data_IF_594110819235
#
_entry.id   IF_594110819235
#
_cell.length_a   1.000
_cell.length_b   1.000
_cell.length_c   1.000
_cell.angle_alpha   90.00
_cell.angle_beta   90.00
_cell.angle_gamma   90.00
#
_symmetry.space_group_name_H-M   'P 1'
#
loop_
_entity.id
_entity.type
_entity.pdbx_description
1 polymer ?
#
# COMPACT_ATOMS: atom_id res chain seq x y z
N UNK A 1 -1.17 -16.95 -9.67
CA UNK A 1 -0.33 -16.44 -9.69
C UNK A 1 -0.21 -15.40 -8.17
N UNK A 2 0.84 -14.87 -7.65
CA UNK A 2 0.88 -13.89 -6.86
C UNK A 2 1.17 -12.66 -7.05
N UNK A 3 0.68 -11.61 -7.06
CA UNK A 3 0.64 -10.20 -7.36
C UNK A 3 1.86 -9.75 -6.50
N UNK A 4 2.93 -8.83 -7.25
CA UNK A 4 4.09 -8.68 -6.65
C UNK A 4 4.42 -7.04 -6.83
N UNK A 5 3.90 -6.17 -5.76
CA UNK A 5 3.93 -4.65 -6.28
C UNK A 5 4.46 -4.12 -5.18
N UNK A 6 5.34 -2.85 -5.35
CA UNK A 6 5.80 -1.79 -4.98
C UNK A 6 5.29 -0.57 -5.07
N UNK A 7 4.75 0.06 -3.66
CA UNK A 7 4.53 1.50 -3.75
C UNK A 7 5.71 2.63 -3.22
N UNK A 8 5.32 3.85 -4.10
CA UNK A 8 6.52 4.71 -3.62
C UNK A 8 5.77 6.27 -3.73
N UNK A 9 6.15 7.13 -2.50
CA UNK A 9 5.64 8.54 -2.60
C UNK A 9 6.75 9.38 -3.38
N UNK A 10 6.41 10.70 -4.18
CA UNK A 10 7.18 11.17 -5.19
C UNK A 10 7.24 12.67 -4.59
N UNK A 11 8.39 12.65 -4.11
CA UNK A 11 9.25 14.31 -3.91
C UNK A 11 8.07 15.43 -4.62
N UNK A 12 7.35 16.82 -4.26
CA UNK A 12 7.27 17.57 -5.06
C UNK A 12 7.77 17.67 -5.90
N UNK A 13 9.25 17.94 -6.17
CA UNK A 13 10.11 18.90 -7.15
C UNK A 13 9.93 17.40 -8.17
N UNK A 14 9.71 16.59 -7.86
CA UNK A 14 10.20 15.11 -9.01
C UNK A 14 9.25 14.54 -9.81
N UNK A 15 7.64 15.17 -9.27
CA UNK A 15 6.62 15.02 -10.20
C UNK A 15 6.68 15.14 -11.61
N UNK A 16 6.62 16.50 -11.61
CA UNK A 16 6.72 17.36 -12.96
C UNK A 16 7.55 15.74 -14.20
N UNK A 17 8.78 15.87 -14.07
CA UNK A 17 10.25 14.64 -14.39
C UNK A 17 9.47 13.53 -14.66
N UNK A 18 9.20 12.85 -13.65
CA UNK A 18 8.42 11.41 -13.52
C UNK A 18 7.60 11.22 -14.07
N UNK A 19 6.42 12.22 -14.45
CA UNK A 19 5.22 12.34 -15.26
C UNK A 19 6.06 12.86 -16.39
N UNK A 20 6.61 13.36 -16.90
CA UNK A 20 7.36 13.52 -18.45
C UNK A 20 8.14 12.25 -18.80
N UNK A 21 8.39 11.24 -17.73
CA UNK A 21 9.67 9.82 -18.04
C UNK A 21 8.84 8.63 -18.50
N UNK A 22 7.35 8.93 -17.76
CA UNK A 22 6.10 7.81 -17.90
C UNK A 22 5.69 8.03 -18.82
N UNK A 23 5.16 9.36 -19.75
CA UNK A 23 4.67 9.82 -21.39
C UNK A 23 5.82 9.68 -22.18
N UNK A 24 6.71 9.32 -21.80
CA UNK A 24 7.79 8.50 -23.36
C UNK A 24 7.80 7.76 -23.16
N UNK A 25 7.02 6.88 -22.11
CA UNK A 25 7.25 5.35 -22.42
C UNK A 25 6.30 4.71 -23.64
N UNK A 26 6.41 4.06 -24.56
CA UNK A 26 5.33 3.17 -25.19
C UNK A 26 4.44 2.73 -24.81
N UNK A 27 3.06 2.74 -25.44
CA UNK A 27 2.07 2.70 -24.52
C UNK A 27 1.61 2.64 -23.18
N UNK A 28 2.00 4.36 -23.47
CA UNK A 28 1.31 4.85 -22.04
C UNK A 28 -0.02 5.31 -21.90
N UNK A 29 -0.94 4.89 -21.00
CA UNK A 29 -2.29 5.56 -21.29
C UNK A 29 -2.47 6.64 -19.80
N UNK A 30 -3.49 7.16 -19.81
CA UNK A 30 -4.27 8.17 -18.97
C UNK A 30 -5.82 8.15 -18.91
N UNK A 31 -5.96 7.44 -17.40
CA UNK A 31 -7.18 7.24 -17.15
C UNK A 31 -7.35 8.14 -15.60
N UNK A 32 -9.07 8.58 -15.51
CA UNK A 32 -9.35 9.41 -14.41
C UNK A 32 -10.34 7.90 -13.47
N UNK A 33 -9.58 7.73 -12.46
CA UNK A 33 -9.80 6.85 -11.56
C UNK A 33 -11.07 7.47 -9.96
N UNK A 34 -12.36 7.27 -9.89
CA UNK A 34 -12.85 7.53 -8.92
C UNK A 34 -13.53 6.78 -8.54
N UNK A 35 -13.36 6.52 -7.26
CA UNK A 35 -13.48 5.28 -5.96
C UNK A 35 -14.07 6.22 -4.89
N UNK A 36 -15.61 5.23 -4.77
CA UNK A 36 -16.40 5.46 -3.25
C UNK A 36 -15.86 4.66 -2.57
N UNK A 37 -15.49 4.22 -0.74
CA UNK A 37 -15.54 3.65 -0.34
C UNK A 37 -16.01 3.18 0.64
N UNK A 38 -16.21 2.10 1.08
CA UNK A 38 -17.31 1.84 2.19
C UNK A 38 -17.09 0.47 3.68
N UNK A 39 -17.30 0.66 4.66
CA UNK A 39 -17.61 0.39 5.07
C UNK A 39 -18.32 0.60 6.71
N UNK A 40 -18.51 -0.58 7.54
CA UNK A 40 -19.61 0.02 8.90
C UNK A 40 -19.27 1.34 9.50
N UNK A 41 -19.96 2.11 10.41
CA UNK A 41 -19.22 3.48 11.37
C UNK A 41 -18.59 2.53 12.09
N UNK A 42 -18.04 1.04 13.04
CA UNK A 42 -17.42 0.69 13.52
C UNK A 42 -16.15 0.32 12.72
N UNK A 43 -15.82 0.22 11.58
CA UNK A 43 -15.06 -0.05 10.52
C UNK A 43 -14.92 -1.03 10.44
N UNK A 44 -15.44 -2.42 10.38
CA UNK A 44 -14.96 -3.94 10.30
C UNK A 44 -14.64 -3.90 9.26
N UNK A 45 -14.69 -3.65 8.02
CA UNK A 45 -13.47 -4.26 7.32
C UNK A 45 -12.14 -3.64 7.15
N UNK A 46 -12.17 -2.31 7.76
CA UNK A 46 -10.86 -1.39 7.98
C UNK A 46 -9.71 -1.96 9.08
N UNK A 47 -10.60 -2.49 10.13
CA UNK A 47 -9.70 -3.78 11.19
C UNK A 47 -9.30 -4.82 10.62
N UNK A 48 -10.43 -5.31 9.75
CA UNK A 48 -9.79 -6.63 9.18
C UNK A 48 -8.93 -6.56 8.04
N UNK A 49 -8.22 -5.29 7.46
CA UNK A 49 -7.05 -4.78 6.93
C UNK A 49 -7.89 -5.38 5.33
N UNK A 50 -9.52 -5.18 5.24
CA UNK A 50 -9.73 -4.85 4.11
C UNK A 50 -10.54 -3.94 3.26
N UNK A 51 -10.71 -3.51 2.10
CA UNK A 51 -11.27 -2.64 1.97
C UNK A 51 -12.45 -2.88 0.68
N UNK A 52 -13.86 -2.48 0.69
CA UNK A 52 -14.69 -2.69 -0.42
C UNK A 52 -15.09 -1.16 -1.06
N UNK A 53 -14.92 -1.08 -2.17
CA UNK A 53 -14.98 0.39 -3.38
C UNK A 53 -16.05 -0.03 -4.23
N UNK A 54 -16.32 0.91 -4.27
CA UNK A 54 -17.04 1.14 -5.80
C UNK A 54 -16.50 2.36 -6.65
N UNK A 55 -15.96 1.63 -8.25
CA UNK A 55 -14.90 2.43 -8.84
C UNK A 55 -15.57 2.58 -10.17
N UNK A 56 -15.51 4.07 -10.34
CA UNK A 56 -15.62 4.30 -11.76
C UNK A 56 -14.41 4.25 -12.60
N UNK A 57 -14.34 3.76 -13.88
CA UNK A 57 -13.52 3.13 -14.81
C UNK A 57 -13.49 3.63 -16.35
N UNK A 58 -13.59 4.88 -16.26
CA UNK A 58 -14.09 5.72 -17.60
C UNK A 58 -15.27 5.30 -17.59
N UNK A 59 -16.39 4.94 -18.80
CA UNK A 59 -17.57 4.57 -18.38
C UNK A 59 -18.16 2.85 -17.51
N UNK A 60 -17.10 2.44 -17.13
CA UNK A 60 -17.51 1.43 -16.04
C UNK A 60 -17.20 1.39 -14.85
N UNK A 61 -18.45 0.46 -14.05
CA UNK A 61 -18.20 0.61 -12.89
C UNK A 61 -17.70 -0.35 -12.36
N UNK A 62 -17.00 -0.71 -11.26
CA UNK A 62 -15.94 -1.97 -11.18
C UNK A 62 -16.66 -2.05 -9.51
N UNK A 63 -17.21 -2.95 -8.69
CA UNK A 63 -16.93 -3.43 -7.02
C UNK A 63 -15.90 -4.02 -6.66
N UNK A 64 -14.80 -3.39 -6.28
CA UNK A 64 -13.80 -4.71 -5.46
C UNK A 64 -13.97 -4.78 -4.43
N UNK A 65 -13.66 -6.11 -3.75
CA UNK A 65 -13.55 -6.24 -2.47
C UNK A 65 -11.73 -6.55 -1.96
N UNK A 66 -10.92 -5.81 -1.85
CA UNK A 66 -9.97 -6.43 -1.58
C UNK A 66 -9.80 -7.04 0.06
N UNK A 67 -9.39 -7.83 0.35
CA UNK A 67 -9.06 -8.39 1.93
C UNK A 67 -7.49 -8.97 1.62
N UNK A 68 -6.95 -9.39 3.37
CA UNK A 68 -5.96 -9.82 3.48
C UNK A 68 -6.15 -11.71 2.83
N UNK A 69 -5.36 -11.86 2.60
CA UNK A 69 -5.44 -13.46 1.98
C UNK A 69 -4.69 -14.35 3.48
N UNK A 70 -4.43 -15.64 3.82
CA UNK A 70 -4.19 -16.34 4.19
C UNK A 70 -2.55 -16.09 4.63
N UNK A 71 -2.08 -15.33 4.38
CA UNK A 71 -0.52 -15.14 4.63
C UNK A 71 -0.26 -13.59 4.23
N UNK A 72 0.80 -12.63 4.95
CA UNK A 72 1.31 -11.30 4.43
C UNK A 72 1.30 -11.10 2.96
N UNK A 73 1.45 -12.35 2.20
CA UNK A 73 2.41 -12.46 0.41
C UNK A 73 0.69 -12.55 -0.25
N UNK A 74 -0.15 -13.27 -0.13
CA UNK A 74 -1.27 -13.61 -0.13
C UNK A 74 -2.48 -12.25 -0.15
N UNK A 75 -3.23 -11.34 -0.84
CA UNK A 75 -4.16 -10.28 -1.03
C UNK A 75 -5.04 -10.77 -1.94
N UNK A 76 -6.99 -10.76 -1.53
CA UNK A 76 -7.62 -11.36 -2.39
C UNK A 76 -7.85 -9.97 -2.47
N UNK A 77 -8.04 -10.14 -4.10
CA UNK A 77 -8.60 -8.94 -4.97
C UNK A 77 -9.90 -9.22 -5.84
N UNK A 78 -11.08 -9.24 -5.29
CA UNK A 78 -12.60 -9.43 -6.01
C UNK A 78 -13.19 -8.55 -6.94
N UNK A 79 -12.70 -8.55 -8.34
CA UNK A 79 -13.26 -7.35 -8.92
C UNK A 79 -14.48 -7.93 -9.99
N UNK A 80 -15.79 -6.80 -9.28
CA UNK A 80 -16.81 -7.36 -10.33
C UNK A 80 -17.66 -6.22 -10.83
N UNK A 81 -18.21 -6.54 -11.85
CA UNK A 81 -18.98 -5.79 -12.75
C UNK A 81 -20.41 -4.83 -12.19
N UNK A 82 -20.24 -3.53 -12.01
CA UNK A 82 -21.23 -3.26 -11.04
C UNK A 82 -22.42 -1.59 -11.79
N UNK A 83 -23.33 -1.68 -11.42
CA UNK A 83 -24.11 -0.58 -12.35
C UNK A 83 -23.58 0.62 -12.07
N UNK A 84 -23.61 1.78 -12.65
CA UNK A 84 -23.63 2.98 -12.02
C UNK A 84 -24.32 3.67 -11.22
N UNK A 85 -24.19 4.53 -10.23
CA UNK A 85 -25.35 5.24 -9.42
C UNK A 85 -26.48 6.01 -10.02
N UNK A 86 -27.33 5.50 -9.73
CA UNK A 86 -28.42 6.12 -11.20
C UNK A 86 -28.55 8.00 -10.35
N UNK A 87 -28.81 8.65 -11.56
CA UNK A 87 -28.52 9.99 -11.34
C UNK A 87 -29.53 10.75 -10.09
N UNK A 88 -28.07 11.84 -9.67
CA UNK A 88 -28.96 12.24 -8.56
C UNK A 88 -28.45 11.54 -7.24
N UNK A 89 -28.65 9.77 -7.80
CA UNK A 89 -28.47 9.02 -6.16
C UNK A 89 -27.00 9.02 -5.46
N UNK A 90 -26.70 8.65 -4.08
CA UNK A 90 -25.18 8.31 -3.65
C UNK A 90 -25.07 7.17 -4.10
N UNK A 91 -23.62 6.94 -3.92
CA UNK A 91 -23.13 5.53 -4.69
C UNK A 91 -23.37 4.23 -3.65
N UNK A 92 -24.13 3.08 -3.73
CA UNK A 92 -24.00 1.90 -3.17
C UNK A 92 -23.40 0.57 -3.58
N UNK A 93 -23.24 -0.33 -2.73
CA UNK A 93 -22.42 -1.28 -3.30
C UNK A 93 -23.46 -2.85 -2.58
N UNK A 94 -23.16 -3.70 -3.87
CA UNK A 94 -24.01 -5.22 -3.62
C UNK A 94 -22.86 -6.29 -3.13
N UNK A 95 -23.15 -6.61 -1.90
CA UNK A 95 -22.42 -7.71 -1.62
C UNK A 95 -22.65 -8.96 -2.75
N UNK A 96 -24.00 -9.07 -3.09
CA UNK A 96 -24.36 -10.14 -3.96
C UNK A 96 -23.78 -10.23 -4.65
N UNK A 97 -22.87 -9.41 -5.07
CA UNK A 97 -22.03 -9.36 -6.69
C UNK A 97 -20.85 -10.41 -6.13
N UNK A 98 -20.23 -10.58 -4.72
CA UNK A 98 -19.42 -11.35 -4.80
C UNK A 98 -19.27 -12.93 -4.34
N UNK A 99 -20.97 -13.06 -4.38
CA UNK A 99 -21.25 -14.61 -4.05
C UNK A 99 -20.82 -15.81 -4.77
N UNK A 100 -20.70 -16.54 -4.32
CA UNK A 100 -19.58 -18.09 -4.88
C UNK A 100 -18.47 -17.71 -5.21
N UNK A 101 -18.04 -16.31 -4.92
CA UNK A 101 -16.65 -15.98 -4.86
C UNK A 101 -15.45 -16.30 -3.95
N UNK A 102 -13.94 -16.33 -3.62
CA UNK A 102 -13.45 -16.05 -2.41
C UNK A 102 -13.78 -14.61 -1.37
N UNK A 103 -14.30 -13.80 -2.00
CA UNK A 103 -14.66 -12.76 -1.35
C UNK A 103 -16.13 -12.97 -0.29
N UNK A 104 -16.92 -13.87 -1.05
CA UNK A 104 -18.09 -14.14 0.20
C UNK A 104 -18.05 -14.62 1.46
N UNK A 105 -16.34 -15.41 1.21
CA UNK A 105 -16.36 -15.65 2.89
C UNK A 105 -15.61 -14.69 3.53
N UNK A 106 -14.66 -13.65 2.75
CA UNK A 106 -13.86 -12.55 3.46
C UNK A 106 -15.28 -11.90 4.62
N UNK A 107 -16.71 -11.15 3.35
CA UNK A 107 -17.33 -10.49 3.51
C UNK A 107 -18.49 -11.26 5.09
N UNK A 108 -18.59 -12.38 5.22
CA UNK A 108 -19.44 -13.28 6.03
C UNK A 108 -18.92 -13.25 7.42
N UNK A 109 -17.42 -13.25 7.40
CA UNK A 109 -16.47 -13.37 7.96
C UNK A 109 -16.37 -12.23 8.81
N UNK A 110 -16.36 -10.66 8.03
CA UNK A 110 -15.80 -9.83 8.60
C UNK A 110 -16.79 -8.68 8.93
N UNK A 111 -18.42 -8.89 8.00
CA UNK A 111 -19.32 -7.79 8.68
C UNK A 111 -20.60 -9.51 9.45
N UNK A 112 -20.57 -9.96 9.86
CA UNK A 112 -21.45 -11.13 9.69
C UNK A 112 -22.63 -11.52 9.09
N UNK A 113 -22.15 -11.18 7.71
CA UNK A 113 -23.10 -10.82 6.69
C UNK A 113 -23.72 -12.33 6.31
N UNK A 114 -25.45 -12.61 6.23
CA UNK A 114 -25.62 -13.43 5.76
C UNK A 114 -26.35 -13.56 4.24
N UNK A 115 -25.56 -13.82 3.13
CA UNK A 115 -26.37 -14.06 2.59
C UNK A 115 -27.56 -14.65 1.72
N UNK A 116 -27.92 -15.25 2.69
CA UNK A 116 -29.34 -16.28 2.71
C UNK A 116 -30.44 -15.26 2.90
N UNK A 117 -30.44 -14.57 3.77
CA UNK A 117 -31.67 -13.54 4.65
C UNK A 117 -31.27 -11.87 4.32
N UNK A 118 -30.22 -11.63 3.71
CA UNK A 118 -29.83 -10.58 3.02
C UNK A 118 -29.05 -10.51 1.91
N UNK A 119 -29.76 -10.83 0.81
CA UNK A 119 -28.55 -11.26 -0.65
C UNK A 119 -27.95 -10.02 -0.99
N UNK A 120 -28.35 -8.98 -0.41
CA UNK A 120 -27.55 -7.64 -1.15
C UNK A 120 -26.62 -7.13 -0.51
N UNK A 121 -26.52 -7.74 1.07
CA UNK A 121 -26.19 -6.47 2.28
C UNK A 121 -26.49 -5.41 2.94
N UNK A 122 -27.89 -5.43 2.28
CA UNK A 122 -28.31 -4.19 3.25
C UNK A 122 -28.61 -3.79 4.53
N UNK A 123 -28.53 -4.72 5.31
CA UNK A 123 -28.45 -4.90 6.68
C UNK A 123 -27.28 -5.09 7.33
N UNK A 124 -26.00 -5.07 6.69
CA UNK A 124 -25.05 -4.40 7.09
C UNK A 124 -24.35 -2.53 7.20
N UNK A 125 -25.20 -2.13 7.47
CA UNK A 125 -25.16 -1.13 7.64
C UNK A 125 -24.00 -0.21 7.23
N UNK A 126 -23.21 -0.82 5.73
CA UNK A 126 -22.36 -0.31 5.10
C UNK A 126 -22.87 1.60 4.75
N UNK A 127 -21.92 2.23 5.18
CA UNK A 127 -21.79 3.53 4.43
C UNK A 127 -20.64 3.92 3.76
N UNK A 128 -21.01 5.07 2.73
CA UNK A 128 -19.63 5.78 2.19
C UNK A 128 -18.91 6.66 3.53
N UNK A 129 -17.21 6.46 3.45
CA UNK A 129 -16.26 6.82 4.55
C UNK A 129 -15.84 7.93 3.93
N UNK A 130 -15.03 7.38 2.59
CA UNK A 130 -14.21 8.56 1.73
C UNK A 130 -14.27 8.03 0.53
N UNK A 131 -13.58 8.76 -0.46
CA UNK A 131 -13.89 8.76 -1.86
C UNK A 131 -12.34 9.23 -2.41
N UNK A 132 -11.88 8.62 -3.39
CA UNK A 132 -10.78 9.11 -4.22
C UNK A 132 -11.04 10.06 -5.31
N UNK A 133 -10.37 10.84 -5.86
CA UNK A 133 -10.39 11.31 -7.39
C UNK A 133 -8.65 11.29 -7.95
N UNK A 134 -8.78 10.28 -8.89
CA UNK A 134 -6.80 9.83 -8.99
C UNK A 134 -7.42 10.36 -10.27
N UNK A 135 -5.92 10.62 -11.38
CA UNK A 135 -5.52 10.66 -12.20
C UNK A 135 -4.70 9.84 -12.35
N UNK A 136 -4.79 8.47 -12.89
CA UNK A 136 -3.71 7.39 -13.42
C UNK A 136 -3.02 7.32 -14.34
N UNK A 137 -1.74 7.57 -14.59
CA UNK A 137 -0.88 7.85 -15.98
C UNK A 137 -0.18 6.59 -15.64
N UNK A 138 0.11 5.40 -16.74
CA UNK A 138 0.40 3.77 -16.41
C UNK A 138 0.95 3.90 -17.88
N UNK A 139 2.36 2.94 -17.61
CA UNK A 139 2.81 2.33 -18.67
C UNK A 139 3.62 0.95 -18.37
N UNK A 140 3.72 0.09 -19.39
CA UNK A 140 4.63 -1.26 -19.04
C UNK A 140 5.77 -1.17 -19.69
N UNK A 141 6.65 -1.89 -18.83
CA UNK A 141 8.44 -1.52 -18.91
C UNK A 141 8.77 -3.17 -19.36
N UNK A 142 9.26 -3.85 -20.11
CA UNK A 142 10.45 -4.76 -19.70
C UNK A 142 11.82 -4.84 -19.33
N UNK A 143 11.89 -5.43 -18.00
CA UNK A 143 13.21 -5.54 -17.25
C UNK A 143 13.84 -6.78 -17.31
N UNK A 144 15.17 -6.58 -17.06
CA UNK A 144 16.17 -7.71 -16.86
C UNK A 144 16.12 -8.43 -18.05
N UNK A 145 15.99 -7.82 -19.40
CA UNK A 145 15.95 -8.84 -20.20
C UNK A 145 17.54 -9.02 -20.97
N UNK A 146 16.90 -10.87 -21.46
CA UNK A 146 18.43 -11.32 -21.74
C UNK A 146 18.95 -12.13 -19.92
N UNK A 147 18.41 -11.62 -18.92
CA UNK A 147 18.52 -11.93 -17.46
C UNK A 147 18.30 -13.24 -17.08
N UNK A 148 18.47 -13.92 -16.36
CA UNK A 148 17.25 -14.39 -15.27
C UNK A 148 16.10 -13.74 -14.57
N UNK A 149 16.23 -12.58 -14.11
CA UNK A 149 15.38 -11.41 -13.98
C UNK A 149 14.12 -11.11 -14.91
N UNK A 150 14.15 -11.25 -16.24
CA UNK A 150 13.29 -10.94 -17.07
C UNK A 150 11.85 -10.78 -16.51
N UNK A 151 11.77 -9.69 -16.84
CA UNK A 151 10.27 -9.67 -16.45
C UNK A 151 9.29 -8.53 -17.30
N UNK A 152 7.98 -8.43 -17.38
CA UNK A 152 6.98 -6.75 -17.88
C UNK A 152 6.69 -6.53 -16.46
N UNK A 153 6.98 -5.11 -16.03
CA UNK A 153 6.27 -4.57 -14.69
C UNK A 153 5.49 -3.42 -15.56
N UNK A 154 4.00 -3.28 -14.63
CA UNK A 154 3.66 -2.02 -15.12
C UNK A 154 3.72 -0.89 -13.83
N UNK A 155 3.97 0.33 -14.21
CA UNK A 155 3.65 1.60 -13.30
C UNK A 155 2.71 1.86 -13.57
N UNK A 156 2.58 2.51 -12.60
CA UNK A 156 1.19 3.14 -12.38
C UNK A 156 1.66 4.46 -11.84
N UNK A 157 1.37 5.47 -11.61
CA UNK A 157 1.65 6.60 -11.40
C UNK A 157 0.71 7.65 -11.08
N UNK A 158 -0.08 7.36 -9.94
CA UNK A 158 -1.49 8.31 -9.57
C UNK A 158 -1.27 9.45 -8.50
N UNK A 159 -2.04 10.58 -9.27
CA UNK A 159 -2.21 12.17 -9.18
C UNK A 159 -3.37 12.03 -8.71
N UNK A 160 -3.98 12.96 -7.60
CA UNK A 160 -5.15 12.91 -7.32
C UNK A 160 -4.85 13.43 -5.91
N UNK A 161 -6.53 13.15 -5.31
CA UNK A 161 -7.00 13.31 -3.80
C UNK A 161 -7.68 12.05 -2.92
N UNK A 162 -7.40 12.20 -1.68
CA UNK A 162 -8.46 11.16 -1.15
C UNK A 162 -8.95 12.46 -0.02
N UNK A 163 -10.83 12.17 -0.19
CA UNK A 163 -11.47 12.77 0.51
C UNK A 163 -12.42 12.36 1.23
N UNK A 164 -12.35 13.20 2.90
CA UNK A 164 -13.69 12.08 3.82
C UNK A 164 -14.18 13.73 4.33
N UNK A 165 -15.33 13.76 4.58
CA UNK A 165 -16.02 15.06 5.02
C UNK A 165 -15.10 16.27 4.23
N UNK A 166 -15.11 16.67 5.00
CA UNK A 166 -14.62 19.01 4.57
C UNK A 166 -12.81 18.31 4.52
N UNK A 167 -12.26 16.87 4.66
CA UNK A 167 -10.81 17.26 4.61
C UNK A 167 -10.49 16.00 3.76
N UNK A 168 -9.45 16.65 2.64
CA UNK A 168 -8.74 16.14 1.70
C UNK A 168 -7.47 15.84 2.15
N UNK A 169 -6.49 14.90 1.56
CA UNK A 169 -5.18 14.77 1.38
C UNK A 169 -4.56 14.67 -0.06
N UNK A 170 -3.48 14.91 -0.51
CA UNK A 170 -3.24 14.51 -1.61
C UNK A 170 -2.49 13.06 -1.84
N UNK A 171 -2.54 12.38 -3.35
CA UNK A 171 -1.91 11.39 -3.28
C UNK A 171 -1.27 11.77 -4.69
N UNK A 172 -0.07 11.25 -4.47
CA UNK A 172 1.20 11.63 -5.34
C UNK A 172 2.42 10.21 -5.37
N UNK A 173 2.07 9.40 -5.90
CA UNK A 173 2.36 7.60 -5.77
C UNK A 173 2.69 7.43 -7.40
N UNK A 174 3.87 6.43 -6.92
CA UNK A 174 4.13 5.74 -7.85
C UNK A 174 4.19 4.00 -8.01
N UNK A 175 2.97 3.08 -8.38
CA UNK A 175 3.41 1.89 -8.05
C UNK A 175 3.94 1.46 -9.49
N UNK A 176 4.45 0.17 -8.89
CA UNK A 176 5.21 -1.01 -9.85
C UNK A 176 4.76 -2.32 -9.73
N UNK A 177 4.00 -2.59 -10.12
CA UNK A 177 3.46 -3.85 -9.99
C UNK A 177 4.28 -5.18 -11.31
N UNK A 178 4.48 -5.72 -10.99
CA UNK A 178 4.58 -7.69 -11.77
C UNK A 178 3.46 -8.03 -12.67
N UNK A 179 3.41 -7.63 -13.59
CA UNK A 179 2.79 -8.14 -15.05
C UNK A 179 2.74 -9.28 -15.28
N UNK A 180 4.17 -9.83 -15.55
CA UNK A 180 4.67 -11.19 -15.64
C UNK A 180 6.36 -11.48 -15.40
N UNK A 181 6.50 -12.22 -15.87
CA UNK A 181 8.07 -12.81 -15.30
C UNK A 181 8.37 -13.02 -14.12
N UNK A 182 9.99 -12.81 -13.79
CA UNK A 182 10.42 -12.66 -12.60
C UNK A 182 10.57 -11.53 -11.50
N UNK A 183 9.90 -12.00 -10.52
CA UNK A 183 9.80 -10.86 -9.00
C UNK A 183 10.77 -9.97 -9.06
N UNK A 184 11.98 -10.03 -9.86
CA UNK A 184 13.34 -9.26 -9.29
C UNK A 184 13.22 -8.44 -10.40
N UNK A 185 12.30 -8.30 -11.32
CA UNK A 185 11.97 -7.28 -12.16
C UNK A 185 11.45 -5.85 -11.87
N UNK A 186 10.53 -6.51 -10.86
CA UNK A 186 10.15 -5.02 -9.92
C UNK A 186 10.92 -4.43 -9.21
N UNK A 187 12.11 -4.98 -8.36
CA UNK A 187 13.21 -4.54 -7.67
C UNK A 187 13.81 -3.90 -8.65
N UNK A 188 14.40 -4.50 -9.82
CA UNK A 188 15.33 -3.44 -10.51
C UNK A 188 14.76 -2.13 -11.03
N UNK A 189 13.32 -2.82 -11.73
CA UNK A 189 13.05 -1.02 -11.57
C UNK A 189 12.47 -0.22 -11.03
N UNK A 190 12.27 -0.89 -9.63
CA UNK A 190 12.43 -0.03 -8.22
C UNK A 190 13.51 1.08 -7.97
N UNK A 191 14.99 0.37 -8.06
CA UNK A 191 16.13 0.83 -7.70
C UNK A 191 16.42 2.17 -9.22
N UNK A 192 16.09 1.83 -10.35
CA UNK A 192 16.15 3.03 -11.36
C UNK A 192 14.99 4.10 -11.15
N UNK A 193 13.96 4.19 -10.73
CA UNK A 193 13.29 5.09 -10.80
C UNK A 193 13.50 5.58 -9.09
N UNK A 194 13.31 5.14 -8.05
CA UNK A 194 14.00 5.94 -6.77
C UNK A 194 14.87 6.32 -7.13
N UNK A 195 16.36 5.89 -7.72
CA UNK A 195 17.83 6.67 -8.05
C UNK A 195 17.34 8.14 -8.97
N UNK A 196 17.01 8.03 -9.89
CA UNK A 196 15.89 9.06 -10.95
C UNK A 196 15.74 9.81 -10.41
N UNK A 197 14.51 9.68 -9.25
CA UNK A 197 13.61 10.85 -8.88
C UNK A 197 13.55 10.54 -6.92
N UNK A 198 14.39 10.21 -6.60
CA UNK A 198 14.63 10.22 -4.85
C UNK A 198 12.88 10.24 -4.32
N UNK A 199 12.18 8.41 -4.64
CA UNK A 199 11.37 8.19 -4.46
C UNK A 199 11.48 7.48 -3.28
N UNK A 200 10.42 7.21 -2.27
CA UNK A 200 10.62 7.01 -1.23
C UNK A 200 9.20 5.69 -0.72
N UNK A 201 10.09 4.50 -0.17
CA UNK A 201 8.72 3.34 -0.29
C UNK A 201 7.65 3.70 0.72
N UNK A 202 6.56 3.19 0.18
CA UNK A 202 5.71 3.62 1.15
C UNK A 202 4.67 2.46 1.29
N UNK A 203 4.32 1.49 2.33
CA UNK A 203 3.64 0.63 2.42
C UNK A 203 1.98 1.50 3.42
N UNK A 204 1.48 1.79 3.16
CA UNK A 204 0.14 2.50 3.48
C UNK A 204 -0.60 2.29 2.31
N UNK A 205 -1.62 1.84 2.44
CA UNK A 205 -2.81 1.64 1.17
C UNK A 205 -3.75 2.96 0.94
N UNK A 206 -3.72 3.34 -0.01
CA UNK A 206 -5.27 4.78 -0.37
C UNK A 206 -6.05 4.57 0.50
N UNK A 207 -6.66 2.85 1.44
CA UNK A 207 -7.59 2.62 1.56
C UNK A 207 -7.40 3.16 3.61
N UNK A 208 -5.84 2.58 3.85
CA UNK A 208 -5.08 3.10 4.97
C UNK A 208 -5.34 4.45 5.38
N UNK A 209 -4.94 5.38 4.27
CA UNK A 209 -4.90 6.72 4.36
C UNK A 209 -6.32 7.24 4.44
N UNK A 210 -7.52 6.96 3.57
CA UNK A 210 -8.67 7.27 3.08
C UNK A 210 -9.79 7.07 4.48
N UNK A 211 -9.18 5.75 5.38
CA UNK A 211 -10.02 5.31 6.83
C UNK A 211 -9.42 6.50 7.78
N UNK A 212 -8.12 6.44 7.92
CA UNK A 212 -7.81 7.63 8.82
C UNK A 212 -8.17 9.07 8.81
N UNK A 213 -8.03 9.68 7.32
CA UNK A 213 -8.83 10.63 7.05
C UNK A 213 -9.94 11.00 7.49
N UNK A 214 -11.18 9.65 7.32
CA UNK A 214 -12.26 9.90 7.54
C UNK A 214 -12.54 9.36 9.18
N UNK A 215 -11.81 9.02 10.14
CA UNK A 215 -11.65 9.22 10.84
C UNK A 215 -11.51 10.71 11.84
N UNK A 216 -10.63 11.18 11.57
CA UNK A 216 -9.94 13.01 11.50
C UNK A 216 -11.86 13.64 11.03
N UNK A 217 -11.77 13.63 10.16
CA UNK A 217 -12.75 14.06 9.96
C UNK A 217 -14.55 14.15 10.49
N UNK A 218 -14.74 13.13 11.58
CA UNK A 218 -15.45 12.58 12.43
C UNK A 218 -14.99 13.24 13.81
N UNK A 219 -13.85 13.82 13.81
CA UNK A 219 -13.11 15.03 15.29
C UNK A 219 -12.39 13.13 16.19
N UNK A 220 -12.70 12.03 15.31
CA UNK A 220 -11.88 10.94 16.14
C UNK A 220 -10.25 11.13 16.02
N UNK A 221 -9.44 11.22 16.81
CA UNK A 221 -7.98 11.35 16.85
C UNK A 221 -7.52 9.76 16.79
N UNK A 222 -6.73 9.62 15.62
CA UNK A 222 -6.25 8.38 15.39
C UNK A 222 -5.60 8.27 17.04
N UNK A 223 -6.00 7.05 17.87
CA UNK A 223 -5.10 6.58 18.67
C UNK A 223 -4.02 5.44 17.83
N UNK A 224 -2.79 6.33 18.84
CA UNK A 224 -1.70 5.28 18.49
C UNK A 224 -2.12 3.42 19.18
N UNK A 225 -1.96 2.77 18.07
CA UNK A 225 -2.24 1.14 18.43
C UNK A 225 -0.88 1.23 19.20
N UNK A 226 -0.63 0.73 20.34
CA UNK A 226 0.59 -0.05 20.44
C UNK A 226 1.20 -0.90 19.34
N UNK A 227 2.68 -0.70 19.30
CA UNK A 227 2.75 -1.90 18.77
C UNK A 227 2.44 -3.19 19.02
N UNK A 228 2.02 -4.32 18.35
CA UNK A 228 1.81 -5.53 18.98
C UNK A 228 2.76 -5.94 19.96
N UNK A 229 3.07 -6.17 20.66
CA UNK A 229 3.53 -6.61 21.72
C UNK A 229 3.14 -8.02 21.84
N UNK A 230 4.19 -8.21 20.72
CA UNK A 230 4.52 -9.48 19.86
C UNK A 230 5.78 -9.96 20.37
N UNK A 231 6.21 -11.28 20.36
CA UNK A 231 7.29 -12.16 20.16
C UNK A 231 8.13 -11.63 19.08
N UNK A 232 9.48 -11.46 19.13
CA UNK A 232 10.42 -11.23 18.05
C UNK A 232 10.16 -11.34 16.73
N UNK A 233 10.61 -10.68 15.91
CA UNK A 233 10.17 -11.85 14.92
C UNK A 233 10.60 -13.07 14.28
N UNK A 234 9.93 -13.96 13.69
CA UNK A 234 10.20 -15.41 14.06
C UNK A 234 11.11 -15.92 12.37
N UNK A 235 11.01 -14.33 11.23
CA UNK A 235 11.74 -14.77 10.18
C UNK A 235 12.23 -13.39 9.52
N UNK A 236 12.76 -13.21 8.87
CA UNK A 236 12.92 -12.27 7.64
C UNK A 236 12.14 -11.15 7.26
N UNK A 237 11.01 -11.80 6.53
CA UNK A 237 10.25 -11.46 5.99
C UNK A 237 8.79 -11.06 7.02
N UNK A 238 8.81 -10.89 8.69
CA UNK A 238 8.18 -10.44 9.38
C UNK A 238 9.19 -9.40 9.90
N UNK A 239 10.29 -9.55 10.48
CA UNK A 239 10.90 -8.40 10.55
C UNK A 239 11.16 -6.94 9.61
N UNK A 240 10.95 -7.67 8.08
CA UNK A 240 11.20 -6.52 7.02
C UNK A 240 9.52 -5.69 7.15
N UNK A 241 8.60 -6.20 7.10
CA UNK A 241 7.12 -6.16 7.25
C UNK A 241 6.78 -4.99 8.14
N UNK A 242 7.29 -5.08 9.88
CA UNK A 242 7.50 -4.42 10.61
C UNK A 242 7.99 -2.96 10.51
N UNK A 243 9.72 -3.20 10.13
CA UNK A 243 10.44 -2.42 9.61
C UNK A 243 9.60 -1.26 8.49
N UNK A 244 9.70 -1.92 7.62
CA UNK A 244 9.36 -0.87 6.13
C UNK A 244 7.34 -0.07 6.70
N UNK A 245 6.73 -0.56 7.80
CA UNK A 245 5.57 -0.10 7.99
C UNK A 245 5.81 0.89 8.99
N UNK A 246 7.28 0.51 10.09
CA UNK A 246 7.38 1.57 10.82
C UNK A 246 7.90 2.87 10.22
N UNK A 247 8.72 2.14 9.23
CA UNK A 247 9.41 3.68 8.36
C UNK A 247 8.41 4.45 7.73
N UNK A 248 7.36 3.88 6.89
CA UNK A 248 6.17 4.13 6.04
C UNK A 248 5.32 5.33 7.06
N UNK A 249 5.43 5.23 8.04
CA UNK A 249 4.39 6.07 9.04
C UNK A 249 5.10 7.08 9.54
N UNK A 250 6.82 7.12 10.30
CA UNK A 250 7.54 8.02 10.30
C UNK A 250 7.47 8.65 9.10
N UNK A 251 7.82 8.31 7.85
CA UNK A 251 7.96 8.98 6.35
C UNK A 251 6.77 10.00 6.23
N UNK A 252 5.82 9.86 6.39
CA UNK A 252 4.48 10.22 6.23
C UNK A 252 3.88 11.47 7.08
N UNK A 253 4.69 11.64 8.39
CA UNK A 253 4.15 12.25 9.30
C UNK A 253 6.14 13.29 9.28
N UNK A 254 5.49 14.49 8.65
CA UNK A 254 6.76 15.66 8.97
C UNK A 254 7.36 15.99 9.91
N UNK A 255 5.92 15.89 11.10
CA UNK A 255 6.54 15.88 12.51
C UNK A 255 6.28 14.66 13.57
N UNK A 256 6.93 13.55 12.75
CA UNK A 256 6.91 12.63 12.97
C UNK A 256 7.25 12.49 14.61
N UNK A 257 5.76 11.63 15.43
CA UNK A 257 6.07 11.73 16.84
C UNK A 257 6.94 10.75 17.81
N UNK A 258 7.36 11.09 19.11
CA UNK A 258 8.77 10.20 19.23
C UNK A 258 8.23 8.60 19.59
N UNK A 259 7.21 8.04 19.75
CA UNK A 259 6.86 6.69 19.29
C UNK A 259 6.63 6.14 17.94
N UNK A 260 6.37 7.03 17.24
CA UNK A 260 6.53 6.46 15.95
C UNK A 260 8.38 6.55 15.48
N UNK A 261 8.88 6.99 15.78
CA UNK A 261 10.60 7.16 15.72
C UNK A 261 10.83 5.78 16.59
N UNK A 262 10.48 5.65 17.96
CA UNK A 262 10.92 4.58 18.86
C UNK A 262 10.11 3.05 18.06
N UNK A 263 9.31 3.27 17.79
CA UNK A 263 8.51 1.67 17.03
C UNK A 263 10.03 1.61 15.88
N UNK A 264 9.65 2.68 14.57
CA UNK A 264 11.11 2.46 13.76
C UNK A 264 12.70 2.11 13.92
N UNK A 265 12.57 2.49 15.06
CA UNK A 265 14.12 2.01 15.68
C UNK A 265 13.95 0.77 16.16
N UNK A 266 12.79 0.03 16.87
CA UNK A 266 13.00 -1.07 17.47
C UNK A 266 13.07 -2.41 16.93
N UNK A 267 12.19 -1.39 15.66
CA UNK A 267 12.10 -2.44 14.48
C UNK A 267 13.65 -2.79 13.66
N UNK A 268 14.22 -2.03 13.11
CA UNK A 268 15.71 -1.59 12.72
C UNK A 268 16.21 -2.40 13.67
N UNK A 269 16.72 -2.55 15.09
CA UNK A 269 17.35 -3.52 15.83
C UNK A 269 16.81 -4.66 15.65
N UNK A 270 15.64 -5.08 15.67
CA UNK A 270 15.07 -6.64 15.64
C UNK A 270 15.65 -7.00 13.94
N UNK A 271 15.82 -5.99 12.96
CA UNK A 271 16.69 -6.30 11.83
C UNK A 271 17.78 -6.49 12.00
N UNK A 272 18.40 -6.03 12.68
CA UNK A 272 19.85 -5.91 12.76
C UNK A 272 20.29 -7.21 13.67
N UNK A 273 19.62 -7.88 14.34
CA UNK A 273 19.56 -8.85 15.86
C UNK A 273 19.45 -9.83 14.83
N UNK A 274 18.75 -10.29 13.45
CA UNK A 274 18.00 -11.15 13.23
C UNK A 274 19.20 -12.55 12.84
N UNK A 275 20.21 -12.05 12.50
CA UNK A 275 21.41 -13.14 12.09
C UNK A 275 22.19 -13.60 13.64
N UNK A 276 21.50 -12.77 14.37
CA UNK A 276 22.40 -13.20 15.73
C UNK A 276 21.65 -14.11 16.25
N UNK A 277 19.94 -14.39 15.82
CA UNK A 277 19.24 -14.77 16.54
C UNK A 277 18.89 -15.97 15.65
N UNK A 278 19.27 -16.00 14.75
CA UNK A 278 19.26 -17.11 13.52
C UNK A 278 20.13 -16.96 12.56
N UNK A 279 21.42 -17.80 12.85
CA UNK A 279 22.44 -17.16 11.29
C UNK A 279 21.58 -17.73 10.38
N UNK A 280 22.37 -16.95 8.98
CA UNK A 280 21.96 -17.11 8.17
C UNK A 280 20.76 -16.37 7.35
N UNK A 281 19.68 -16.37 8.25
CA UNK A 281 18.34 -15.24 7.88
C UNK A 281 18.80 -14.29 7.01
N UNK A 282 20.12 -13.27 7.08
CA UNK A 282 20.20 -11.88 6.23
C UNK A 282 21.46 -12.51 5.77
N UNK A 283 21.34 -11.59 4.53
CA UNK A 283 23.55 -12.19 3.76
C UNK A 283 24.22 -10.83 4.93
N UNK A 284 25.17 -11.19 4.99
CA UNK A 284 26.21 -10.66 5.64
C UNK A 284 26.63 -9.43 4.81
N UNK A 285 26.92 -8.93 3.82
CA UNK A 285 27.10 -7.95 2.83
C UNK A 285 25.70 -6.61 3.49
N UNK A 286 24.72 -7.32 3.55
CA UNK A 286 23.76 -6.07 4.20
C UNK A 286 23.68 -5.87 5.15
N UNK A 287 24.44 -6.37 6.63
CA UNK A 287 24.51 -5.94 7.67
C UNK A 287 24.81 -4.82 7.83
N UNK A 288 26.03 -3.91 7.98
CA UNK A 288 26.75 -2.77 8.30
C UNK A 288 25.72 -2.09 7.52
N UNK A 289 24.61 -1.77 6.34
CA UNK A 289 23.88 -0.67 6.07
C UNK A 289 22.65 -1.04 7.16
N UNK A 290 22.29 -1.79 7.55
CA UNK A 290 21.43 -1.79 8.54
C UNK A 290 21.97 -1.07 10.03
N UNK A 291 23.29 -1.66 10.39
CA UNK A 291 23.92 -0.96 11.56
C UNK A 291 24.06 0.53 11.73
N UNK A 292 24.42 0.94 9.95
CA UNK A 292 24.47 2.00 9.71
C UNK A 292 23.43 2.80 10.94
N UNK A 293 22.01 2.73 9.28
CA UNK A 293 20.53 3.01 9.65
C UNK A 293 20.53 2.94 11.18
N UNK A 294 20.61 2.32 11.90
CA UNK A 294 20.19 2.21 13.36
C UNK A 294 20.76 3.24 13.99
N UNK A 295 21.96 3.60 13.64
CA UNK A 295 22.63 4.70 14.17
C UNK A 295 22.26 6.22 13.72
N UNK A 296 21.61 6.02 12.82
CA UNK A 296 21.10 7.27 12.14
C UNK A 296 20.33 7.80 12.76
N UNK A 297 19.03 6.53 12.82
CA UNK A 297 17.79 6.83 13.23
C UNK A 297 17.78 7.50 15.16
N UNK A 298 18.40 6.42 15.59
CA UNK A 298 18.92 7.34 16.82
C UNK A 298 19.79 8.94 16.73
N UNK A 299 20.16 9.15 16.03
CA UNK A 299 21.06 10.28 16.51
C UNK A 299 20.56 11.39 15.07
N UNK A 300 19.11 10.82 14.57
CA UNK A 300 18.33 12.26 13.39
C UNK A 300 17.80 13.78 13.79
N UNK A 301 18.10 14.43 13.33
CA UNK A 301 17.73 15.58 13.13
C UNK A 301 16.27 15.39 12.95
N UNK A 302 16.13 14.83 11.78
CA UNK A 302 14.90 14.72 11.28
C UNK A 302 14.75 13.54 10.51
N UNK A 303 14.11 12.66 11.34
CA UNK A 303 13.64 11.00 11.47
C UNK A 303 12.95 10.71 10.20
N UNK A 304 11.94 12.13 9.76
CA UNK A 304 10.99 11.59 8.66
C UNK A 304 12.36 12.08 6.94
N UNK A 305 12.83 12.76 7.49
CA UNK A 305 13.95 13.40 6.05
C UNK A 305 14.52 11.70 5.31
N UNK A 306 15.03 11.41 7.33
CA UNK A 306 16.31 10.03 6.65
C UNK A 306 15.18 8.90 6.53
N UNK A 307 13.84 8.59 6.83
CA UNK A 307 13.13 7.99 6.31
C UNK A 307 12.42 7.98 4.85
N UNK A 308 12.76 9.26 4.38
CA UNK A 308 12.25 9.53 3.14
C UNK A 308 13.54 9.01 1.76
N UNK A 309 14.94 9.02 2.55
CA UNK A 309 16.00 9.13 1.89
C UNK A 309 16.31 7.81 0.98
N UNK A 310 16.56 8.53 -0.11
CA UNK A 310 17.24 7.32 -1.18
C UNK A 310 17.98 6.00 -1.07
N UNK A 311 18.61 6.39 0.23
CA UNK A 311 19.79 5.24 0.74
C UNK A 311 18.37 4.28 1.54
N UNK A 312 17.95 5.08 2.44
CA UNK A 312 16.87 3.74 3.38
C UNK A 312 15.97 3.03 2.50
N UNK A 313 15.64 3.58 1.43
CA UNK A 313 14.71 3.15 0.55
C UNK A 313 15.44 1.73 -0.74
N UNK A 314 16.55 2.64 -0.88
CA UNK A 314 17.53 1.48 -1.71
C UNK A 314 17.85 0.23 -0.63
N UNK A 315 18.13 0.62 0.44
CA UNK A 315 18.15 -1.09 1.72
C UNK A 315 17.16 -1.76 1.40
N UNK A 316 15.76 -1.17 1.52
CA UNK A 316 14.73 -1.55 1.80
C UNK A 316 14.77 -2.65 0.42
N UNK A 317 14.78 -2.31 -0.70
CA UNK A 317 15.22 -2.99 -2.11
C UNK A 317 16.25 -4.23 -2.00
N UNK A 318 17.08 -4.06 -1.13
CA UNK A 318 18.37 -4.91 -1.03
C UNK A 318 17.61 -6.05 0.30
N UNK A 319 16.71 -5.90 0.97
CA UNK A 319 16.37 -6.50 1.80
C UNK A 319 15.55 -7.40 1.17
N UNK A 320 14.46 -6.78 0.50
CA UNK A 320 13.09 -7.32 -0.28
C UNK A 320 14.12 -8.66 -1.14
N UNK A 321 15.14 -8.03 -2.16
CA UNK A 321 15.47 -9.19 -2.81
C UNK A 321 16.09 -10.77 -2.13
N UNK A 322 16.11 -10.52 -0.81
CA UNK A 322 16.77 -11.56 -0.19
C UNK A 322 15.25 -12.78 -0.03
N UNK A 323 13.94 -12.24 -0.32
CA UNK A 323 12.88 -13.19 0.07
C UNK A 323 12.53 -13.74 -1.33
N UNK A 324 13.47 -13.19 -2.69
CA UNK A 324 12.79 -13.69 -3.65
C UNK A 324 13.94 -15.33 -4.08
#
# INVERSE_FOLDING_TARGET
>A
MQEIELKFQIPTEALATLSADIERLPGHDRERLQAHYFDTPDRLLGQARSALRLRKEGERWVQTLKASGANTMIRLEDNQAASAPADGQAARVDLGLHRGTPAEAALVRHLAWDPGQDPRGDGTGLVELYRTDIWRHSARLAVGQGTPHAGVVELALDIGHIHAGHLSVPVRELEIELVQGHPAAVLESARDWVTAHALWLDTQTKAHRGDRLARQAEGKVPGHAPPQAGTPPLDLATALDAFTAAMSEVASSPDARVDQVDDWLLAAHRLALLNQTRPGSLPERLQPGIEALVHEIETAASPARLARATPSTLLCLDLFATLL
#
